data_IF_249391618842
#
_entry.id   IF_249391618842
#
_cell.length_a   1.000
_cell.length_b   1.000
_cell.length_c   1.000
_cell.angle_alpha   90.00
_cell.angle_beta   90.00
_cell.angle_gamma   90.00
#
_symmetry.space_group_name_H-M   'P 1'
#
loop_
_entity.id
_entity.type
_entity.pdbx_description
1 polymer ?
#
# COMPACT_ATOMS: atom_id res chain seq x y z
N UNK A 1 1.02 -37.57 24.17
CA UNK A 1 0.31 -37.04 23.85
C UNK A 1 0.61 -35.53 23.36
N UNK A 2 0.98 -35.20 22.28
CA UNK A 2 1.58 -33.90 21.75
C UNK A 2 0.69 -33.86 20.35
N UNK A 3 0.76 -32.51 20.03
CA UNK A 3 0.51 -32.28 18.82
C UNK A 3 0.64 -30.67 18.33
N UNK A 4 2.08 -31.05 17.85
CA UNK A 4 2.78 -30.09 17.21
C UNK A 4 1.60 -29.10 15.94
N UNK A 5 1.83 -27.73 15.68
CA UNK A 5 1.40 -27.32 14.54
C UNK A 5 2.42 -27.35 13.83
N UNK A 6 2.58 -27.89 12.78
CA UNK A 6 3.75 -28.68 11.58
C UNK A 6 2.77 -26.97 10.43
N UNK A 7 4.07 -26.38 10.49
CA UNK A 7 4.25 -25.41 9.03
C UNK A 7 5.51 -25.29 8.49
N UNK A 8 6.13 -26.40 7.85
CA UNK A 8 7.20 -26.47 7.08
C UNK A 8 6.96 -26.22 5.68
N UNK A 9 7.76 -25.35 5.03
CA UNK A 9 7.49 -25.42 3.81
C UNK A 9 8.82 -26.17 3.36
N UNK A 10 7.99 -27.20 2.36
CA UNK A 10 9.46 -28.27 2.21
C UNK A 10 10.22 -28.46 0.77
N UNK A 11 11.70 -28.63 0.97
CA UNK A 11 12.20 -28.77 -0.34
C UNK A 11 14.19 -29.07 -0.18
N UNK A 12 14.22 -29.98 0.38
CA UNK A 12 15.81 -30.38 -0.04
C UNK A 12 17.29 -30.31 0.55
N UNK A 13 17.80 -30.85 1.76
CA UNK A 13 19.09 -31.00 2.04
C UNK A 13 20.09 -30.16 3.10
N UNK A 14 20.73 -31.01 3.81
CA UNK A 14 21.34 -30.64 4.76
C UNK A 14 21.24 -29.43 6.08
N UNK A 15 21.84 -30.13 7.29
CA UNK A 15 21.21 -29.06 8.48
C UNK A 15 22.54 -27.69 8.67
N UNK A 16 22.28 -26.67 8.44
CA UNK A 16 23.19 -25.90 9.04
C UNK A 16 22.96 -25.33 10.24
N UNK A 17 23.22 -25.37 11.39
CA UNK A 17 23.19 -24.53 12.67
C UNK A 17 24.48 -23.46 12.07
N UNK A 18 23.49 -22.44 12.33
CA UNK A 18 24.19 -20.84 11.94
C UNK A 18 23.59 -20.21 13.32
N UNK A 19 24.39 -20.67 14.18
CA UNK A 19 24.60 -19.14 15.08
C UNK A 19 24.57 -17.90 14.33
N UNK A 20 23.54 -16.83 14.47
CA UNK A 20 23.26 -15.30 14.46
C UNK A 20 22.56 -15.04 15.70
N UNK A 21 23.60 -14.24 16.27
CA UNK A 21 23.42 -12.92 17.39
C UNK A 21 22.06 -12.39 16.98
N UNK A 22 21.02 -12.48 17.76
CA UNK A 22 20.38 -11.16 18.01
C UNK A 22 20.83 -10.74 19.41
N UNK A 23 21.87 -9.32 19.49
CA UNK A 23 22.19 -8.98 20.55
C UNK A 23 20.99 -8.65 21.55
N UNK A 24 20.85 -9.38 22.45
CA UNK A 24 20.53 -9.43 23.77
C UNK A 24 20.97 -7.79 24.69
N UNK A 25 20.04 -6.87 24.24
CA UNK A 25 20.05 -5.80 24.78
C UNK A 25 18.41 -5.56 25.41
N UNK A 26 17.70 -6.47 26.31
CA UNK A 26 17.70 -5.89 27.75
C UNK A 26 17.84 -5.50 28.56
N UNK A 27 18.43 -4.35 28.20
CA UNK A 27 19.32 -3.72 29.48
C UNK A 27 18.60 -1.75 29.60
N UNK A 28 18.10 -1.58 30.78
CA UNK A 28 18.04 0.15 30.80
C UNK A 28 16.81 0.57 30.01
N UNK A 29 15.70 0.46 31.16
CA UNK A 29 14.27 1.15 31.08
C UNK A 29 14.29 2.45 31.59
N UNK A 30 15.51 3.09 31.77
CA UNK A 30 16.00 4.17 32.48
C UNK A 30 16.61 4.97 31.88
N UNK A 31 16.52 5.93 30.39
CA UNK A 31 16.90 6.89 30.01
C UNK A 31 17.04 7.06 28.23
N UNK A 32 15.82 7.55 28.11
CA UNK A 32 15.56 7.14 26.47
C UNK A 32 15.42 8.73 25.98
N UNK A 33 16.56 10.07 25.95
CA UNK A 33 16.05 11.11 24.87
C UNK A 33 16.09 10.21 23.63
N UNK A 34 15.25 10.84 22.56
CA UNK A 34 15.41 10.20 21.08
C UNK A 34 16.58 9.74 20.47
N UNK A 35 16.64 8.30 20.93
CA UNK A 35 17.84 7.64 20.04
C UNK A 35 16.56 7.06 18.69
N UNK A 36 17.39 7.61 17.70
CA UNK A 36 16.80 7.38 16.20
C UNK A 36 17.22 5.69 15.99
N UNK A 37 16.35 5.23 15.75
CA UNK A 37 16.31 3.88 15.89
C UNK A 37 16.90 3.24 13.82
N UNK A 38 17.78 2.87 13.94
CA UNK A 38 18.44 2.13 12.37
C UNK A 38 17.81 1.30 12.60
N UNK A 39 16.84 0.97 11.05
CA UNK A 39 16.39 -0.12 10.62
C UNK A 39 16.28 -0.28 9.10
N UNK A 40 17.37 -0.93 8.80
CA UNK A 40 17.66 -1.20 6.63
C UNK A 40 16.68 -1.53 6.16
N UNK A 41 15.70 -2.22 7.20
CA UNK A 41 14.29 -2.66 6.33
C UNK A 41 13.24 -1.32 5.66
N UNK A 42 13.46 -0.02 6.59
CA UNK A 42 12.96 0.99 6.06
C UNK A 42 13.42 1.55 4.40
N UNK A 43 15.00 1.70 4.88
CA UNK A 43 15.56 2.35 3.51
C UNK A 43 15.42 1.71 2.24
N UNK A 44 14.89 0.24 2.81
CA UNK A 44 15.13 -0.74 1.53
C UNK A 44 13.45 -0.89 1.20
N UNK A 45 12.54 -0.43 2.12
CA UNK A 45 11.00 -0.25 1.91
C UNK A 45 10.83 0.90 0.83
N UNK A 46 11.46 1.87 1.31
CA UNK A 46 11.50 2.92 0.68
C UNK A 46 12.06 3.25 -0.83
N UNK A 47 13.12 2.58 -1.34
CA UNK A 47 14.14 2.22 -2.51
C UNK A 47 13.11 1.75 -3.41
N UNK A 48 12.31 0.13 -2.72
CA UNK A 48 11.72 -0.47 -4.29
C UNK A 48 10.19 0.16 -4.03
N UNK A 49 9.88 1.14 -3.04
CA UNK A 49 8.71 1.91 -3.75
C UNK A 49 8.54 2.70 -4.42
N UNK A 50 10.13 3.63 -4.43
CA UNK A 50 10.15 4.78 -5.28
C UNK A 50 10.27 4.15 -6.67
N UNK A 51 11.46 3.07 -6.56
CA UNK A 51 11.63 2.14 -7.96
C UNK A 51 10.31 1.74 -9.20
N UNK A 52 9.67 0.87 -7.89
CA UNK A 52 8.28 -0.03 -8.60
C UNK A 52 7.22 1.65 -9.25
N UNK A 53 7.37 2.75 -8.16
CA UNK A 53 6.35 3.47 -8.42
C UNK A 53 6.96 4.66 -9.59
N UNK A 54 8.27 4.78 -10.15
CA UNK A 54 8.52 5.52 -10.87
C UNK A 54 8.39 4.49 -12.20
N UNK A 55 8.70 3.13 -12.39
CA UNK A 55 8.38 2.52 -13.35
C UNK A 55 7.26 2.37 -13.93
N UNK A 56 6.06 2.32 -12.76
CA UNK A 56 5.04 2.21 -12.97
C UNK A 56 4.70 3.20 -13.95
N UNK A 57 4.92 4.34 -13.44
CA UNK A 57 4.77 5.71 -13.72
C UNK A 57 5.16 5.95 -15.23
N UNK A 58 6.02 5.40 -15.25
CA UNK A 58 6.75 5.70 -16.74
C UNK A 58 5.82 4.53 -17.95
N UNK A 59 5.36 3.70 -17.31
CA UNK A 59 4.85 2.39 -17.89
C UNK A 59 3.67 3.48 -18.48
N UNK A 60 2.92 3.64 -17.07
CA UNK A 60 1.24 4.13 -17.62
C UNK A 60 1.29 5.44 -18.70
N UNK A 61 2.50 6.61 -19.10
CA UNK A 61 2.98 7.69 -19.68
C UNK A 61 2.82 6.66 -20.84
N UNK A 62 3.86 6.11 -21.09
CA UNK A 62 3.94 5.08 -22.93
C UNK A 62 2.39 4.50 -23.23
N UNK A 63 1.92 3.53 -22.25
CA UNK A 63 0.67 2.97 -22.61
C UNK A 63 -0.54 3.58 -22.24
N UNK A 64 -0.19 4.56 -21.40
CA UNK A 64 -2.23 5.38 -21.93
C UNK A 64 -3.23 5.31 -22.86
N UNK A 65 -2.24 5.73 -24.25
CA UNK A 65 -2.98 5.31 -25.54
C UNK A 65 -3.60 4.09 -25.57
N UNK A 66 -2.59 2.89 -25.17
CA UNK A 66 -3.47 1.93 -25.55
C UNK A 66 -4.30 1.14 -24.54
N UNK A 67 -4.01 1.50 -23.17
CA UNK A 67 -5.00 1.26 -22.46
C UNK A 67 -5.91 2.14 -22.44
N UNK A 68 -6.06 2.92 -22.63
CA UNK A 68 -7.50 3.71 -22.89
C UNK A 68 -7.99 3.15 -24.01
N UNK A 69 -7.35 2.75 -25.51
CA UNK A 69 -8.01 2.10 -26.52
C UNK A 69 -8.49 0.54 -25.84
N UNK A 70 -8.22 -0.15 -25.16
CA UNK A 70 -8.51 -1.60 -24.27
C UNK A 70 -9.88 -1.05 -23.80
N UNK A 71 -9.89 -0.20 -22.63
CA UNK A 71 -10.94 0.25 -22.00
C UNK A 71 -11.92 1.00 -23.26
N UNK A 72 -12.04 0.64 -24.20
CA UNK A 72 -13.11 1.18 -25.10
C UNK A 72 -13.36 2.33 -25.61
N UNK A 73 -11.95 3.43 -25.52
CA UNK A 73 -11.56 4.95 -25.80
C UNK A 73 -11.49 4.66 -27.45
N UNK A 74 -12.49 5.10 -28.66
CA UNK A 74 -12.22 5.16 -29.77
C UNK A 74 -11.12 6.08 -30.23
N UNK A 75 -10.86 5.73 -30.92
CA UNK A 75 -9.40 6.78 -31.24
C UNK A 75 -9.99 8.06 -32.24
N UNK A 76 -11.27 8.45 -32.45
CA UNK A 76 -11.84 9.90 -32.91
C UNK A 76 -12.80 10.05 -31.59
N UNK A 77 -12.61 9.52 -30.80
CA UNK A 77 -13.34 10.38 -29.98
C UNK A 77 -12.77 11.46 -29.10
N UNK A 78 -13.45 12.75 -28.97
CA UNK A 78 -13.44 13.69 -28.58
C UNK A 78 -12.67 13.87 -27.32
N UNK A 79 -13.12 12.41 -26.61
CA UNK A 79 -12.59 12.52 -25.30
C UNK A 79 -11.01 11.56 -24.93
N UNK A 80 -11.03 11.62 -25.95
CA UNK A 80 -9.37 10.72 -26.30
C UNK A 80 -8.22 11.51 -25.29
N UNK A 81 -7.75 13.20 -25.84
CA UNK A 81 -7.18 14.17 -25.34
C UNK A 81 -6.70 14.11 -24.08
N UNK A 82 -8.46 14.57 -23.38
CA UNK A 82 -8.59 15.04 -22.21
C UNK A 82 -8.12 13.55 -21.27
N UNK A 83 -8.48 12.35 -21.85
CA UNK A 83 -8.25 11.54 -20.90
C UNK A 83 -6.40 10.70 -20.95
N UNK A 84 -6.27 11.30 -22.15
CA UNK A 84 -4.98 10.75 -21.95
C UNK A 84 -4.09 11.69 -21.42
N UNK A 85 -4.20 12.94 -21.55
CA UNK A 85 -3.49 14.35 -20.33
C UNK A 85 -3.84 13.88 -19.30
N UNK A 86 -5.06 13.47 -18.31
CA UNK A 86 -5.84 13.46 -17.33
C UNK A 86 -4.80 12.04 -17.24
N UNK A 87 -4.49 10.81 -17.72
CA UNK A 87 -4.18 9.71 -17.50
C UNK A 87 -1.78 10.27 -16.75
N UNK A 88 -1.86 10.87 -18.00
CA UNK A 88 -0.69 11.34 -17.86
C UNK A 88 -0.08 12.36 -16.90
N UNK A 89 -0.96 12.59 -16.05
CA UNK A 89 -0.74 13.66 -14.88
C UNK A 89 -0.78 12.81 -14.06
N UNK A 90 -1.90 12.67 -14.10
CA UNK A 90 -2.16 11.20 -12.73
C UNK A 90 -1.06 10.06 -12.51
N UNK A 91 -0.17 9.87 -13.47
CA UNK A 91 0.97 8.89 -13.33
C UNK A 91 1.70 9.40 -12.90
N UNK A 92 2.25 10.68 -12.85
CA UNK A 92 3.08 11.82 -11.65
C UNK A 92 3.06 11.06 -10.72
N UNK A 93 1.65 11.39 -10.10
CA UNK A 93 1.32 10.78 -9.17
C UNK A 93 1.57 9.09 -8.58
N UNK A 94 2.26 8.68 -9.13
CA UNK A 94 2.40 7.12 -8.76
C UNK A 94 3.61 6.80 -7.62
N UNK A 95 4.55 7.96 -7.95
CA UNK A 95 5.84 7.44 -7.12
C UNK A 95 5.23 7.81 -5.95
N UNK A 96 4.75 9.34 -5.48
CA UNK A 96 4.07 9.55 -4.23
C UNK A 96 3.41 8.72 -3.67
N UNK A 97 2.40 7.94 -4.61
CA UNK A 97 1.11 7.03 -3.78
C UNK A 97 2.11 5.72 -3.52
N UNK A 98 3.38 5.01 -4.17
CA UNK A 98 3.93 4.15 -3.58
C UNK A 98 4.79 4.69 -2.38
N UNK A 99 5.58 5.64 -2.31
CA UNK A 99 6.07 5.76 -1.35
C UNK A 99 5.67 6.29 0.02
N UNK A 100 4.24 6.71 -0.33
CA UNK A 100 3.07 6.81 0.73
C UNK A 100 2.86 5.69 1.54
N UNK A 101 2.39 4.23 0.98
CA UNK A 101 2.23 3.69 1.04
C UNK A 101 3.10 2.67 2.12
N UNK A 102 4.37 2.88 1.51
CA UNK A 102 5.75 2.38 2.14
C UNK A 102 5.91 2.50 3.76
N UNK A 103 6.01 3.93 3.38
CA UNK A 103 5.55 4.84 4.68
C UNK A 103 4.50 4.29 5.77
N UNK A 104 3.38 4.25 5.34
CA UNK A 104 2.42 3.99 6.04
C UNK A 104 2.94 2.49 6.83
N UNK A 105 3.19 1.53 5.65
CA UNK A 105 3.50 0.26 6.50
C UNK A 105 4.30 0.48 7.43
N UNK A 106 5.09 1.30 7.28
CA UNK A 106 6.77 1.48 8.33
C UNK A 106 6.18 2.11 9.47
N UNK A 107 5.35 2.97 9.48
CA UNK A 107 4.78 3.60 10.89
C UNK A 107 3.63 2.66 11.45
N UNK A 108 3.03 1.93 10.68
CA UNK A 108 2.00 0.44 11.26
C UNK A 108 3.32 -0.13 12.19
N UNK A 109 3.89 -0.63 11.92
CA UNK A 109 5.41 -1.88 12.44
C UNK A 109 6.00 -0.65 13.36
N UNK A 110 5.69 0.40 13.22
CA UNK A 110 6.18 1.17 14.93
C UNK A 110 4.78 1.60 16.05
N UNK A 111 3.76 1.16 15.51
CA UNK A 111 2.12 1.16 16.42
C UNK A 111 2.09 2.99 16.34
N UNK A 112 2.66 3.52 15.18
CA UNK A 112 1.91 4.74 15.37
C UNK A 112 1.51 5.29 14.33
N UNK A 113 -0.56 4.90 14.45
CA UNK A 113 -1.57 5.06 12.96
C UNK A 113 -1.68 6.00 13.07
N UNK A 114 -1.39 7.11 14.12
CA UNK A 114 -2.13 8.74 13.83
C UNK A 114 -0.83 9.33 13.03
N UNK A 115 0.48 9.22 12.82
CA UNK A 115 0.80 10.31 12.10
C UNK A 115 0.54 9.59 10.84
N UNK A 116 0.27 8.75 10.18
CA UNK A 116 -0.39 8.14 8.93
C UNK A 116 -1.54 9.23 8.73
N UNK A 117 -2.76 8.93 9.38
CA UNK A 117 -4.03 9.11 9.43
C UNK A 117 -3.65 10.57 9.31
N UNK A 118 -2.85 11.29 9.95
CA UNK A 118 -3.05 13.01 9.84
C UNK A 118 -2.55 13.17 8.58
N UNK A 119 -1.62 13.11 8.18
CA UNK A 119 -1.50 13.30 6.91
C UNK A 119 -1.90 13.03 5.54
N UNK A 120 -2.71 12.01 5.56
CA UNK A 120 -3.83 11.41 4.55
C UNK A 120 -5.06 12.30 4.69
N UNK A 121 -5.63 12.74 6.00
CA UNK A 121 -6.52 13.72 6.34
C UNK A 121 -5.91 14.94 5.63
N UNK A 122 -5.03 15.85 5.92
CA UNK A 122 -4.67 16.53 5.47
C UNK A 122 -4.55 16.61 3.83
N UNK A 123 -3.79 15.81 3.22
CA UNK A 123 -3.94 15.20 2.32
C UNK A 123 -5.14 15.18 1.01
N UNK A 124 -6.21 14.54 1.62
CA UNK A 124 -7.47 14.45 1.03
C UNK A 124 -8.29 16.02 1.45
N UNK A 125 -8.29 16.54 2.40
CA UNK A 125 -8.96 17.95 2.30
C UNK A 125 -8.43 18.57 1.44
N UNK A 126 -6.79 18.81 1.32
CA UNK A 126 -5.91 19.89 0.34
C UNK A 126 -6.28 19.49 -1.14
N UNK A 127 -7.13 18.04 -1.12
CA UNK A 127 -7.67 17.65 -2.98
C UNK A 127 -9.10 18.19 -2.66
N UNK A 128 -9.65 18.24 -1.76
CA UNK A 128 -11.47 18.71 -2.21
C UNK A 128 -11.10 19.96 -2.11
N UNK A 129 -10.43 20.76 -1.77
CA UNK A 129 -10.42 22.30 -1.58
C UNK A 129 -9.73 22.68 -3.11
N UNK A 130 -8.52 21.89 -3.67
CA UNK A 130 -7.92 22.30 -4.76
C UNK A 130 -8.59 21.75 -6.11
N UNK A 131 -9.77 20.90 -6.21
CA UNK A 131 -10.47 20.19 -7.20
C UNK A 131 -11.51 21.45 -7.65
N UNK A 132 -12.57 21.90 -7.14
CA UNK A 132 -13.47 23.14 -7.39
C UNK A 132 -11.92 24.18 -8.03
N UNK A 133 -11.20 24.68 -7.37
CA UNK A 133 -10.39 25.66 -7.37
C UNK A 133 -9.80 25.45 -9.01
N UNK A 134 -8.85 24.35 -9.87
CA UNK A 134 -8.73 24.26 -10.21
C UNK A 134 -9.19 23.87 -11.33
N UNK A 135 -10.50 23.20 -11.37
CA UNK A 135 -11.83 23.13 -12.80
C UNK A 135 -12.25 23.85 -12.82
N UNK A 136 -12.61 24.65 -12.27
CA UNK A 136 -13.61 25.80 -12.67
C UNK A 136 -13.06 27.33 -12.45
N UNK A 137 -11.80 27.75 -11.13
CA UNK A 137 -11.33 28.92 -11.36
C UNK A 137 -9.93 29.03 -12.80
N UNK A 138 -8.84 28.22 -12.53
CA UNK A 138 -8.43 28.16 -13.25
C UNK A 138 -8.89 27.39 -14.54
N UNK A 139 -9.92 27.06 -14.65
CA UNK A 139 -10.33 26.75 -16.23
C UNK A 139 -10.11 25.46 -17.10
N UNK A 140 -9.12 24.55 -16.25
CA UNK A 140 -8.27 23.14 -16.56
C UNK A 140 -9.24 21.90 -16.54
N UNK A 141 -10.14 22.04 -15.86
CA UNK A 141 -11.26 21.03 -16.54
C UNK A 141 -10.61 19.49 -15.81
N UNK A 142 -10.74 18.44 -16.23
CA UNK A 142 -10.35 17.08 -15.80
C UNK A 142 -9.03 16.98 -15.57
N UNK A 143 -8.13 17.88 -16.29
CA UNK A 143 -6.53 18.40 -16.19
C UNK A 143 -6.79 18.86 -14.78
N UNK A 144 -7.19 19.91 -14.61
CA UNK A 144 -6.79 20.28 -12.75
C UNK A 144 -7.63 19.12 -11.77
N UNK A 145 -8.30 18.73 -11.91
CA UNK A 145 -8.42 17.23 -11.11
C UNK A 145 -7.13 16.48 -10.59
N UNK A 146 -6.87 15.77 -12.03
CA UNK A 146 -5.76 15.09 -11.92
C UNK A 146 -4.42 15.80 -11.08
N UNK A 147 -3.66 16.98 -11.29
CA UNK A 147 -3.21 17.99 -10.75
C UNK A 147 -3.35 18.00 -9.24
N UNK A 148 -4.63 18.74 -9.01
CA UNK A 148 -5.36 18.62 -7.77
C UNK A 148 -5.05 17.09 -6.59
N UNK A 149 -5.01 16.10 -6.84
CA UNK A 149 -4.44 14.63 -6.70
C UNK A 149 -3.28 14.47 -6.11
N UNK A 150 -2.46 14.91 -7.45
CA UNK A 150 -0.81 14.57 -7.60
C UNK A 150 -0.38 15.61 -6.32
N UNK A 151 -1.06 16.96 -6.92
CA UNK A 151 -0.02 17.92 -5.48
C UNK A 151 -0.51 17.23 -3.96
N UNK A 152 -2.17 16.47 -3.92
CA UNK A 152 -2.18 16.55 -2.63
C UNK A 152 -1.38 14.88 -2.07
N UNK A 153 -1.23 14.19 -2.97
CA UNK A 153 -0.33 12.60 -2.72
C UNK A 153 1.20 13.29 -1.91
N UNK A 154 1.94 13.87 -2.89
CA UNK A 154 3.37 14.60 -2.93
C UNK A 154 3.03 15.29 -1.25
N UNK A 155 2.03 16.21 -0.94
CA UNK A 155 1.60 16.37 0.17
C UNK A 155 1.62 15.32 1.17
N UNK A 156 1.04 14.46 0.94
CA UNK A 156 1.09 13.81 1.90
C UNK A 156 2.61 12.62 2.30
N UNK A 157 3.20 12.32 1.23
CA UNK A 157 4.18 12.46 0.90
C UNK A 157 5.36 12.70 2.37
N UNK A 158 5.45 14.62 1.60
CA UNK A 158 6.42 15.61 1.88
C UNK A 158 5.55 15.40 3.95
N UNK A 159 4.97 15.42 4.55
CA UNK A 159 4.70 14.98 5.85
C UNK A 159 4.74 13.66 5.94
N UNK A 160 5.16 12.37 5.36
CA UNK A 160 5.12 11.02 6.16
C UNK A 160 6.87 11.12 6.39
N UNK A 161 7.57 11.33 4.90
CA UNK A 161 8.72 11.69 5.39
C UNK A 161 9.62 12.68 6.18
N UNK A 162 9.23 13.70 6.16
CA UNK A 162 9.33 14.82 7.56
C UNK A 162 9.50 13.84 8.83
N UNK A 163 8.50 13.44 9.06
CA UNK A 163 8.20 12.89 10.55
C UNK A 163 9.02 11.60 10.76
N UNK A 164 9.39 10.61 9.24
CA UNK A 164 10.18 9.72 9.30
C UNK A 164 11.59 9.69 9.26
N UNK A 165 11.74 10.51 8.79
CA UNK A 165 13.59 11.49 9.16
C UNK A 165 13.74 12.50 10.60
N UNK A 166 12.93 12.62 11.39
CA UNK A 166 12.91 12.70 12.80
C UNK A 166 12.41 11.74 13.69
N UNK A 167 12.24 10.33 13.16
CA UNK A 167 11.98 9.03 13.88
C UNK A 167 13.28 7.94 13.74
N UNK A 168 13.94 8.16 12.21
CA UNK A 168 14.61 6.90 11.88
C UNK A 168 16.09 7.90 11.22
N UNK A 169 17.10 7.46 11.87
CA UNK A 169 17.81 7.94 10.35
C UNK A 169 18.34 7.03 9.16
N UNK A 170 17.96 7.45 7.62
CA UNK A 170 17.53 6.99 6.56
C UNK A 170 19.29 7.07 6.30
N UNK A 171 20.18 6.54 6.57
CA UNK A 171 21.53 5.90 6.25
C UNK A 171 21.26 4.86 4.61
N UNK A 172 21.85 5.22 3.77
CA UNK A 172 21.68 4.07 2.33
C UNK A 172 22.14 2.58 2.77
N UNK A 173 20.82 1.70 2.70
CA UNK A 173 21.82 0.37 2.90
C UNK A 173 23.01 -0.09 1.66
N UNK A 174 23.83 -0.94 2.32
CA UNK A 174 24.61 -1.46 1.82
C UNK A 174 23.62 -2.80 0.89
N UNK A 175 23.83 -2.32 -0.53
CA UNK A 175 22.99 -3.64 -1.27
C UNK A 175 23.23 -5.26 -1.09
N UNK A 176 23.92 -5.55 -0.57
CA UNK A 176 24.44 -7.05 0.13
C UNK A 176 24.06 -7.69 1.09
N UNK A 177 23.18 -6.77 1.85
CA UNK A 177 22.53 -7.18 3.18
C UNK A 177 20.90 -7.78 2.81
N UNK A 178 20.69 -7.11 1.62
CA UNK A 178 18.90 -7.22 1.49
C UNK A 178 18.69 -8.75 1.03
N UNK A 179 17.18 -8.88 2.01
CA UNK A 179 17.20 -10.44 1.48
C UNK A 179 15.67 -10.11 0.78
N UNK A 180 16.05 -9.85 0.10
CA UNK A 180 15.05 -9.31 -1.48
C UNK A 180 14.15 -10.45 -2.33
N UNK A 181 14.90 -11.67 -2.06
CA UNK A 181 13.90 -12.62 -2.99
C UNK A 181 13.26 -13.04 -1.77
N UNK A 182 13.30 -13.07 -0.97
CA UNK A 182 11.89 -13.26 0.34
C UNK A 182 10.64 -11.99 0.08
N UNK A 183 11.48 -10.87 0.30
CA UNK A 183 10.28 -9.67 -0.21
C UNK A 183 9.57 -9.52 -1.48
N UNK A 184 10.71 -10.36 -2.05
CA UNK A 184 9.68 -10.47 -3.43
C UNK A 184 8.52 -11.57 -3.85
N UNK A 185 9.04 -12.94 -3.23
CA UNK A 185 8.28 -13.56 -2.66
C UNK A 185 7.02 -13.16 -2.25
N UNK A 186 6.94 -13.12 -1.18
CA UNK A 186 5.93 -12.30 -0.67
C UNK A 186 4.91 -11.51 -1.27
N UNK A 187 5.75 -10.29 -1.97
CA UNK A 187 4.49 -9.77 -2.76
C UNK A 187 4.19 -10.03 -3.86
N UNK A 188 4.86 -10.88 -4.15
CA UNK A 188 4.47 -11.82 -5.82
C UNK A 188 2.84 -13.16 -5.22
N UNK A 189 2.57 -13.73 -3.84
CA UNK A 189 1.62 -14.01 -3.20
C UNK A 189 0.96 -12.85 -2.73
N UNK A 190 0.98 -11.80 -2.94
CA UNK A 190 -0.22 -10.58 -2.19
C UNK A 190 -0.84 -10.60 -4.02
N UNK A 191 0.03 -10.26 -5.05
CA UNK A 191 -0.23 -9.37 -6.34
C UNK A 191 -0.98 -10.82 -7.11
N UNK A 192 -0.87 -11.86 -7.01
CA UNK A 192 -1.44 -12.87 -7.10
C UNK A 192 -3.03 -12.98 -6.71
N UNK A 193 -3.10 -12.65 -5.35
CA UNK A 193 -4.29 -12.84 -4.70
C UNK A 193 -5.02 -11.30 -5.44
N UNK A 194 -4.70 -10.29 -5.51
CA UNK A 194 -5.29 -9.44 -6.42
C UNK A 194 -5.64 -9.56 -7.50
N UNK A 195 -4.88 -10.15 -8.17
CA UNK A 195 -5.00 -10.57 -9.39
C UNK A 195 -6.48 -11.66 -9.37
N UNK A 196 -6.66 -12.23 -8.79
CA UNK A 196 -7.59 -13.50 -8.60
C UNK A 196 -8.56 -12.70 -8.47
N UNK A 197 -8.62 -11.99 -7.14
CA UNK A 197 -10.23 -10.93 -7.04
C UNK A 197 -10.56 -10.46 -8.07
N UNK A 198 -9.52 -9.60 -8.32
CA UNK A 198 -9.99 -8.11 -9.32
C UNK A 198 -10.75 -9.13 -10.84
N UNK A 199 -9.78 -9.98 -11.25
CA UNK A 199 -10.33 -10.87 -12.47
C UNK A 199 -11.62 -11.59 -11.97
N UNK A 200 -11.76 -11.99 -10.98
CA UNK A 200 -13.45 -12.74 -10.42
C UNK A 200 -14.47 -11.42 -10.42
N UNK A 201 -14.43 -10.13 -9.96
CA UNK A 201 -15.05 -9.50 -9.97
C UNK A 201 -15.19 -8.78 -11.46
N UNK A 202 -13.96 -8.42 -11.84
CA UNK A 202 -14.49 -8.15 -13.72
C UNK A 202 -15.06 -9.04 -14.27
N UNK A 203 -15.03 -10.55 -14.16
CA UNK A 203 -15.79 -11.46 -14.82
C UNK A 203 -17.04 -11.35 -14.35
N UNK A 204 -17.63 -11.36 -13.28
CA UNK A 204 -18.59 -10.96 -12.47
C UNK A 204 -19.45 -9.78 -13.23
N UNK A 205 -18.61 -8.74 -13.14
CA UNK A 205 -19.18 -7.29 -14.09
C UNK A 205 -19.72 -7.65 -15.25
N UNK A 206 -18.88 -8.09 -16.25
CA UNK A 206 -18.99 -8.16 -17.28
C UNK A 206 -19.75 -9.55 -17.93
N UNK A 207 -20.45 -10.59 -17.20
CA UNK A 207 -21.61 -11.04 -17.39
C UNK A 207 -22.44 -10.42 -16.32
N UNK A 208 -22.75 -9.76 -15.81
CA UNK A 208 -24.35 -8.42 -15.72
C UNK A 208 -24.12 -7.51 -16.52
N UNK A 209 -23.17 -7.26 -16.81
CA UNK A 209 -23.65 -6.10 -18.15
C UNK A 209 -24.17 -6.57 -19.62
N UNK A 210 -23.73 -8.16 -19.32
CA UNK A 210 -24.84 -8.46 -20.54
C UNK A 210 -26.23 -8.72 -20.66
N UNK A 211 -26.50 -8.95 -19.18
CA UNK A 211 -27.94 -9.63 -18.78
C UNK A 211 -28.59 -7.82 -18.94
N UNK A 212 -28.19 -6.75 -19.51
CA UNK A 212 -28.63 -5.20 -19.58
C UNK A 212 -28.71 -4.08 -18.24
N UNK A 213 -28.97 -3.02 -18.58
CA UNK A 213 -28.10 -1.53 -18.01
C UNK A 213 -29.23 -2.14 -16.14
N UNK A 214 -29.84 -2.26 -16.27
CA UNK A 214 -30.98 -2.06 -15.36
C UNK A 214 -30.22 -3.31 -14.19
N UNK A 215 -29.51 -4.39 -14.67
CA UNK A 215 -29.20 -4.88 -13.77
C UNK A 215 -27.31 -5.00 -13.29
N UNK A 216 -27.13 -4.30 -14.38
CA UNK A 216 -25.80 -3.93 -13.98
C UNK A 216 -25.94 -2.57 -13.17
N UNK A 217 -26.68 -1.80 -12.86
CA UNK A 217 -26.75 -0.45 -11.98
C UNK A 217 -27.54 -1.18 -10.44
N UNK A 218 -27.59 -2.27 -10.18
CA UNK A 218 -28.58 -3.16 -9.09
C UNK A 218 -26.83 -3.85 -8.96
N UNK A 219 -26.14 -4.23 -9.67
CA UNK A 219 -24.94 -5.02 -9.35
C UNK A 219 -24.27 -3.63 -9.11
N UNK A 220 -23.80 -2.76 -9.55
CA UNK A 220 -23.36 -1.69 -8.82
C UNK A 220 -23.39 -1.19 -7.41
N UNK A 221 -24.96 -1.15 -6.96
CA UNK A 221 -24.84 -0.67 -5.89
C UNK A 221 -24.52 -1.62 -5.13
N UNK A 222 -24.63 -2.92 -4.97
CA UNK A 222 -24.38 -4.23 -4.42
C UNK A 222 -22.67 -4.01 -4.04
N UNK A 223 -22.01 -4.11 -4.97
CA UNK A 223 -20.29 -3.79 -5.27
C UNK A 223 -20.10 -2.43 -4.51
N UNK A 224 -20.54 -1.60 -4.12
CA UNK A 224 -20.40 -0.50 -3.72
C UNK A 224 -20.44 -0.70 -2.19
N UNK A 225 -22.04 -1.22 -1.24
CA UNK A 225 -21.86 -1.72 -0.27
C UNK A 225 -20.60 -2.82 0.13
N UNK A 226 -20.19 -3.97 -0.87
CA UNK A 226 -19.65 -5.12 -0.49
C UNK A 226 -18.10 -4.23 -0.33
N UNK A 227 -17.80 -3.47 -1.14
CA UNK A 227 -16.44 -2.59 -0.92
C UNK A 227 -15.96 -1.30 0.87
N UNK A 228 -17.50 -1.47 1.02
CA UNK A 228 -17.76 -0.59 2.39
C UNK A 228 -17.22 -1.24 2.93
N UNK A 229 -17.93 -2.34 3.35
CA UNK A 229 -17.80 -3.57 4.61
C UNK A 229 -16.71 -3.94 4.41
N UNK A 230 -15.91 -4.67 3.12
CA UNK A 230 -14.22 -4.92 2.80
C UNK A 230 -13.42 -3.81 3.54
N UNK A 231 -13.33 -2.60 3.25
CA UNK A 231 -12.77 -1.62 4.09
C UNK A 231 -12.60 -1.60 5.29
N UNK A 232 -13.92 -2.16 6.11
CA UNK A 232 -13.59 -1.93 7.72
C UNK A 232 -12.71 -3.68 8.15
N UNK A 233 -13.29 -4.32 7.35
CA UNK A 233 -12.86 -5.63 7.68
C UNK A 233 -11.06 -5.74 7.06
N UNK A 234 -10.56 -5.31 6.28
CA UNK A 234 -9.32 -4.56 6.22
C UNK A 234 -8.61 -3.75 7.45
N UNK A 235 -9.47 -3.06 7.31
CA UNK A 235 -8.83 -2.06 8.34
C UNK A 235 -8.68 -2.96 9.81
N UNK A 236 -9.51 -3.80 10.41
CA UNK A 236 -9.40 -4.92 11.05
C UNK A 236 -8.60 -5.46 11.23
N UNK A 237 -8.27 -6.23 10.40
CA UNK A 237 -7.23 -7.41 9.20
C UNK A 237 -6.23 -6.58 9.43
N UNK A 238 -5.25 -5.28 9.55
CA UNK A 238 -4.01 -4.41 9.28
C UNK A 238 -4.44 -4.31 10.77
N UNK A 239 -5.05 -3.83 11.53
CA UNK A 239 -4.16 -3.81 13.09
C UNK A 239 -4.32 -5.19 13.67
N UNK A 240 -5.03 -6.36 13.44
CA UNK A 240 -4.64 -7.62 14.12
C UNK A 240 -2.95 -7.85 13.31
N UNK A 241 -2.61 -7.87 12.36
CA UNK A 241 -1.83 -8.01 12.18
C UNK A 241 -0.88 -7.53 12.59
N UNK A 242 -0.77 -6.37 12.85
CA UNK A 242 0.41 -5.34 13.77
C UNK A 242 0.57 -6.06 14.86
N UNK A 243 -0.79 -5.69 15.75
CA UNK A 243 -0.52 -6.50 17.29
C UNK A 243 -0.07 -8.01 17.10
N UNK A 244 -0.55 -8.82 16.74
CA UNK A 244 0.16 -10.14 16.45
C UNK A 244 1.57 -10.19 16.00
N UNK A 245 1.86 -10.09 15.16
CA UNK A 245 3.52 -9.47 14.63
C UNK A 245 4.25 -9.31 16.13
N UNK A 246 3.66 -8.33 16.45
CA UNK A 246 4.09 -7.31 17.57
C UNK A 246 4.58 -8.43 19.22
N UNK A 247 3.35 -9.30 19.04
CA UNK A 247 3.26 -10.39 19.84
C UNK A 247 4.32 -11.70 19.59
N UNK A 248 4.04 -11.80 18.27
CA UNK A 248 5.59 -12.54 18.07
C UNK A 248 6.89 -12.33 18.03
N UNK A 249 7.33 -10.87 18.23
CA UNK A 249 8.32 -10.43 18.21
C UNK A 249 8.59 -10.75 19.72
N UNK A 250 8.02 -10.32 20.98
CA UNK A 250 8.39 -10.10 21.98
C UNK A 250 8.29 -12.03 22.32
N UNK A 251 8.16 -13.20 21.72
CA UNK A 251 8.11 -14.51 22.44
C UNK A 251 6.58 -14.74 23.51
N UNK A 252 5.56 -13.66 23.31
CA UNK A 252 4.61 -14.16 24.55
C UNK A 252 3.31 -14.45 23.47
N UNK A 253 3.61 -15.99 23.94
CA UNK A 253 2.55 -16.76 23.01
C UNK A 253 0.98 -16.76 24.17
N UNK A 254 1.25 -16.65 24.95
CA UNK A 254 -0.29 -15.87 25.53
C UNK A 254 -0.94 -15.15 24.71
N UNK A 255 -0.28 -13.57 24.48
CA UNK A 255 -1.07 -12.69 23.90
C UNK A 255 -1.26 -12.82 22.11
N UNK A 256 -0.80 -13.67 21.80
CA UNK A 256 -0.85 -14.29 20.41
C UNK A 256 -1.92 -15.52 20.67
N UNK A 257 -2.54 -16.21 21.61
CA UNK A 257 -3.40 -16.53 21.40
C UNK A 257 -4.87 -15.87 21.79
N UNK A 258 -4.47 -15.11 22.74
CA UNK A 258 -5.52 -14.04 22.94
C UNK A 258 -5.98 -12.67 22.11
N UNK A 259 -4.63 -12.38 20.93
CA UNK A 259 -4.78 -11.82 19.71
C UNK A 259 -5.56 -12.56 18.37
N UNK A 260 -5.06 -13.30 18.33
CA UNK A 260 -5.61 -14.48 17.03
C UNK A 260 -7.02 -14.49 17.73
N UNK A 261 -7.42 -15.06 18.66
CA UNK A 261 -8.57 -15.51 19.48
C UNK A 261 -9.98 -14.48 19.48
N UNK A 262 -9.17 -12.77 19.31
CA UNK A 262 -10.27 -11.71 19.27
C UNK A 262 -10.42 -11.25 17.64
N UNK A 263 -9.34 -11.47 17.02
CA UNK A 263 -9.56 -11.43 15.49
C UNK A 263 -10.32 -12.15 14.93
N UNK A 264 -10.79 -13.50 14.89
CA UNK A 264 -11.52 -14.42 14.82
C UNK A 264 -12.93 -14.36 14.90
N UNK A 265 -12.85 -13.66 16.44
CA UNK A 265 -14.65 -13.30 16.76
C UNK A 265 -15.55 -12.41 16.13
#
# INVERSE_FOLDING_TARGET
>A
MNPYVELCFTGGDTPVCANSCIPTECADLSNQGCKRRYIPSVTSALIVGSFLGLVQAVFLIFSAKVVLGIMGVKHDSPMLEPAVRYLTIRSLGAPAVLLSLAMQGVFRGFKDTKTPLYATVVGDATNIILDPILMFVCHMGVTGAAVAHVISQYLITMILICRLVQQVDVIPPSLKSLKFGRFLGCGFLLLARVVAVTFCVTLASSLAARDGPTIMAAFQICCQLWLATSLLADGLAVAGQAVLASAFAKNDTKKVIAATSRVLQ
#
